data_IF_934952108710
#
_entry.id   IF_934952108710
#
_cell.length_a   1.000
_cell.length_b   1.000
_cell.length_c   1.000
_cell.angle_alpha   90.00
_cell.angle_beta   90.00
_cell.angle_gamma   90.00
#
_symmetry.space_group_name_H-M   'P 1'
#
loop_
_entity.id
_entity.type
_entity.pdbx_description
1 polymer ?
#
# COMPACT_ATOMS: atom_id res chain seq x y z
N UNK A 1 -18.82 -1.15 0.55
CA UNK A 1 -18.68 -1.20 2.13
C UNK A 1 -19.58 0.17 2.41
N UNK A 2 -19.88 0.17 3.53
CA UNK A 2 -20.56 1.00 4.27
C UNK A 2 -19.09 1.73 5.40
N UNK A 3 -19.44 3.16 5.38
CA UNK A 3 -18.34 4.21 5.79
C UNK A 3 -18.15 3.53 7.05
N UNK A 4 -18.82 2.88 8.02
CA UNK A 4 -18.41 2.67 8.98
C UNK A 4 -17.70 1.14 9.28
N UNK A 5 -17.59 0.23 8.31
CA UNK A 5 -16.83 -0.38 8.15
C UNK A 5 -15.91 -0.30 7.35
N UNK A 6 -15.70 0.82 6.39
CA UNK A 6 -14.08 0.97 6.22
C UNK A 6 -13.61 1.92 7.13
N UNK A 7 -14.23 2.55 8.27
CA UNK A 7 -13.18 3.08 9.20
C UNK A 7 -13.13 1.70 10.38
N UNK A 8 -13.42 0.96 10.29
CA UNK A 8 -13.50 -0.05 11.61
C UNK A 8 -11.87 -0.98 10.62
N UNK A 9 -11.92 -1.08 9.55
CA UNK A 9 -11.02 -1.72 8.57
C UNK A 9 -9.69 -1.01 9.04
N UNK A 10 -9.95 0.36 8.30
CA UNK A 10 -8.50 1.52 8.78
C UNK A 10 -8.37 1.05 10.06
N UNK A 11 -9.40 1.33 11.07
CA UNK A 11 -8.79 1.48 12.34
C UNK A 11 -8.10 0.37 12.75
N UNK A 12 -8.14 -0.71 12.29
CA UNK A 12 -7.74 -2.51 12.54
C UNK A 12 -6.56 -2.23 11.97
N UNK A 13 -5.79 -1.90 10.36
CA UNK A 13 -5.03 -1.63 10.04
C UNK A 13 -3.90 -0.90 10.71
N UNK A 14 -4.43 0.57 10.72
CA UNK A 14 -3.59 0.99 11.24
C UNK A 14 -2.65 0.74 13.02
N UNK A 15 -3.73 0.10 13.59
CA UNK A 15 -3.03 -0.92 15.40
C UNK A 15 -2.11 -1.72 14.54
N UNK A 16 -2.13 -2.79 13.76
CA UNK A 16 -1.13 -3.65 13.33
C UNK A 16 0.11 -2.54 13.11
N UNK A 17 -0.35 -1.79 11.81
CA UNK A 17 1.07 -0.85 11.17
C UNK A 17 1.41 -0.30 12.75
N UNK A 18 1.46 0.29 13.42
CA UNK A 18 1.60 0.45 14.42
C UNK A 18 2.34 -0.62 15.36
N UNK A 19 2.12 -1.62 15.84
CA UNK A 19 3.06 -2.55 16.70
C UNK A 19 3.81 -3.00 15.54
N UNK A 20 3.93 -3.14 14.27
CA UNK A 20 5.24 -3.62 13.13
C UNK A 20 5.97 -2.47 13.26
N UNK A 21 5.67 -1.30 13.69
CA UNK A 21 6.57 0.45 13.81
C UNK A 21 7.32 -0.20 15.24
N UNK A 22 6.88 -0.69 16.20
CA UNK A 22 7.43 -1.25 17.50
C UNK A 22 7.90 -2.36 17.52
N UNK A 23 8.13 -3.00 16.19
CA UNK A 23 8.85 -4.07 16.45
C UNK A 23 10.27 -4.37 15.93
N UNK A 24 11.06 -5.26 16.13
CA UNK A 24 12.40 -5.89 15.82
C UNK A 24 11.88 -6.34 14.28
N UNK A 25 11.89 -5.89 13.12
CA UNK A 25 11.16 -6.89 12.24
C UNK A 25 11.88 -8.50 12.08
N UNK A 26 11.05 -9.67 12.00
CA UNK A 26 11.57 -11.07 11.96
C UNK A 26 10.81 -11.63 12.08
N UNK A 27 10.65 -12.90 12.11
CA UNK A 27 9.77 -14.11 12.45
C UNK A 27 9.87 -14.52 13.90
N UNK A 28 10.41 -13.97 14.49
CA UNK A 28 10.51 -14.27 16.43
C UNK A 28 9.83 -13.28 16.81
N UNK A 29 9.54 -11.45 16.46
CA UNK A 29 8.95 -11.24 16.60
C UNK A 29 7.56 -11.18 16.85
N UNK A 30 6.53 -11.41 17.65
CA UNK A 30 5.30 -11.93 17.41
C UNK A 30 4.66 -10.06 17.42
N UNK A 31 4.87 -8.94 17.25
CA UNK A 31 4.16 -8.15 16.79
C UNK A 31 4.88 -7.41 15.38
N UNK A 32 5.14 -8.43 14.58
CA UNK A 32 5.95 -7.92 13.17
C UNK A 32 4.74 -9.06 12.26
N UNK A 33 4.17 -7.28 11.66
CA UNK A 33 3.06 -7.95 10.82
C UNK A 33 3.35 -7.67 9.12
N UNK A 34 4.47 -7.30 9.19
CA UNK A 34 5.62 -6.75 7.58
C UNK A 34 4.91 -7.70 6.42
N UNK A 35 4.73 -9.24 6.48
CA UNK A 35 3.84 -9.90 5.67
C UNK A 35 2.55 -9.02 5.07
N UNK A 36 1.60 -8.79 6.26
CA UNK A 36 -0.05 -8.38 5.98
C UNK A 36 0.20 -6.65 5.26
N UNK A 37 1.02 -6.34 5.56
CA UNK A 37 1.77 -4.60 4.88
C UNK A 37 2.08 -5.24 3.22
N UNK A 38 2.84 -5.78 3.16
CA UNK A 38 3.64 -6.47 1.62
C UNK A 38 1.97 -7.23 0.83
N UNK A 39 1.64 -7.69 1.21
CA UNK A 39 -0.42 -8.12 0.80
C UNK A 39 -0.88 -6.88 0.14
N UNK A 40 -0.93 -5.89 1.30
CA UNK A 40 -1.78 -4.87 1.27
C UNK A 40 -0.92 -3.67 0.16
N UNK A 41 0.11 -3.86 -0.01
CA UNK A 41 0.83 -3.22 -1.00
C UNK A 41 0.80 -3.85 -2.16
N UNK A 42 1.05 -5.08 -2.08
CA UNK A 42 0.37 -6.38 -3.68
C UNK A 42 -0.73 -5.70 -3.98
N UNK A 43 -1.53 -5.89 -3.46
CA UNK A 43 -2.99 -5.55 -3.56
C UNK A 43 -3.57 -4.31 -4.21
N UNK A 44 -2.59 -3.33 -3.52
CA UNK A 44 -3.27 -2.40 -4.08
C UNK A 44 -2.52 -1.75 -5.64
N UNK A 45 -0.76 -2.63 -5.72
CA UNK A 45 -0.43 -2.26 -7.26
C UNK A 45 0.25 -2.98 -8.01
N UNK A 46 -0.16 -4.29 -7.62
CA UNK A 46 0.57 -5.14 -7.94
C UNK A 46 -0.54 -6.56 -8.86
N UNK A 47 -1.54 -6.28 -8.41
CA UNK A 47 -2.81 -7.25 -9.05
C UNK A 47 -3.76 -6.06 -9.99
N UNK A 48 -4.27 -6.81 -10.85
CA UNK A 48 -4.91 -6.26 -11.97
C UNK A 48 -6.17 -6.08 -11.20
N UNK A 49 -7.07 -4.55 -11.37
CA UNK A 49 -8.12 -4.06 -11.07
C UNK A 49 -9.01 -4.21 -11.99
N UNK A 50 -10.36 -5.55 -11.70
CA UNK A 50 -11.39 -5.05 -12.86
C UNK A 50 -11.64 -3.97 -13.08
N UNK A 51 -12.38 -3.85 -14.29
CA UNK A 51 -13.24 -2.47 -15.14
C UNK A 51 -14.26 -2.40 -14.15
N UNK A 52 -14.87 -2.85 -13.59
CA UNK A 52 -15.74 -2.83 -12.66
C UNK A 52 -15.82 -2.41 -11.32
N UNK A 53 -14.29 -2.69 -10.88
CA UNK A 53 -14.16 -2.86 -9.54
C UNK A 53 -13.26 -1.21 -8.80
N UNK A 54 -13.30 -0.85 -8.01
CA UNK A 54 -12.80 0.28 -7.48
C UNK A 54 -11.25 -0.10 -6.64
N UNK A 55 -10.27 0.43 -6.89
CA UNK A 55 -8.85 0.22 -6.06
C UNK A 55 -8.52 0.74 -5.30
N UNK A 56 -9.76 2.50 -4.64
CA UNK A 56 -9.54 2.71 -3.84
C UNK A 56 -9.26 2.39 -2.74
N UNK A 57 -10.19 1.56 -1.82
CA UNK A 57 -10.09 0.50 -0.86
C UNK A 57 -8.71 -0.19 -0.65
N UNK A 58 -7.97 -0.53 -1.30
CA UNK A 58 -6.82 -1.05 -1.45
C UNK A 58 -5.93 -0.38 -1.16
N UNK A 59 -5.75 0.61 -2.05
CA UNK A 59 -5.07 1.56 -1.75
C UNK A 59 -5.00 2.86 -0.29
N UNK A 60 -6.07 2.93 -0.01
CA UNK A 60 -6.32 3.25 1.51
C UNK A 60 -6.05 2.94 2.38
N UNK A 61 -5.99 1.27 2.12
CA UNK A 61 -5.20 0.33 3.06
C UNK A 61 -3.88 0.43 3.06
N UNK A 62 -3.17 -0.18 1.88
CA UNK A 62 -2.03 0.26 1.88
C UNK A 62 -1.02 1.49 2.64
N UNK A 63 -2.04 2.62 2.16
CA UNK A 63 -1.56 4.23 2.76
C UNK A 63 -1.29 4.00 3.96
N UNK A 64 -2.33 3.29 4.89
CA UNK A 64 -1.93 3.76 6.31
C UNK A 64 -0.87 2.74 7.19
N UNK A 65 -0.59 1.05 6.33
CA UNK A 65 0.56 0.61 6.42
C UNK A 65 2.15 1.53 6.29
N UNK A 66 2.18 2.63 4.91
CA UNK A 66 3.02 3.09 4.92
C UNK A 66 3.24 4.83 6.09
N UNK A 67 1.97 5.14 6.36
CA UNK A 67 2.06 6.33 7.39
C UNK A 67 2.17 5.83 8.62
N UNK A 68 2.02 4.38 9.21
CA UNK A 68 2.56 4.11 10.38
C UNK A 68 3.79 3.18 10.66
N UNK A 69 3.99 2.58 9.49
CA UNK A 69 5.01 1.69 9.49
C UNK A 69 6.36 1.99 8.36
N UNK A 70 5.57 3.16 7.83
CA UNK A 70 6.77 2.99 6.33
C UNK A 70 8.01 2.91 6.26
N UNK A 71 8.76 3.44 7.71
CA UNK A 71 10.31 3.55 7.60
C UNK A 71 10.69 2.02 7.64
N UNK A 72 10.30 1.31 9.02
CA UNK A 72 10.54 -0.18 9.40
C UNK A 72 10.22 -1.01 7.87
N UNK A 73 9.23 -0.38 7.17
CA UNK A 73 8.90 -1.37 6.03
C UNK A 73 9.93 -0.81 4.66
N UNK A 74 10.27 0.06 4.74
CA UNK A 74 11.26 0.58 4.06
C UNK A 74 12.96 -0.14 4.01
N UNK A 75 13.41 -0.20 6.03
CA UNK A 75 14.36 -0.73 5.96
C UNK A 75 14.25 -2.44 5.81
N UNK A 76 13.71 -2.90 5.69
CA UNK A 76 13.49 -4.44 5.20
C UNK A 76 13.40 -4.54 3.92
N UNK A 77 13.31 -3.11 2.92
CA UNK A 77 13.27 -3.47 1.51
C UNK A 77 14.73 -3.27 1.13
N UNK A 78 15.51 -2.27 2.16
CA UNK A 78 17.10 -2.51 1.67
C UNK A 78 17.77 -3.44 2.38
N UNK A 79 17.10 -4.37 2.82
CA UNK A 79 17.86 -5.67 3.65
C UNK A 79 17.63 -6.65 3.16
N UNK A 80 16.62 -6.25 1.87
CA UNK A 80 16.18 -7.55 0.70
C UNK A 80 15.66 -8.92 1.56
N UNK A 81 14.63 -8.20 2.85
CA UNK A 81 14.04 -9.74 3.33
C UNK A 81 12.88 -10.41 2.77
N UNK A 82 13.15 -12.10 3.13
CA UNK A 82 12.28 -12.44 2.33
C UNK A 82 11.43 -13.17 2.91
N UNK A 83 10.31 -14.05 2.42
CA UNK A 83 9.70 -14.72 3.54
C UNK A 83 9.65 -16.43 2.74
N UNK A 84 8.98 -17.18 3.50
CA UNK A 84 9.42 -18.84 2.86
C UNK A 84 8.16 -18.59 1.91
N UNK A 85 8.68 -19.81 0.91
CA UNK A 85 7.80 -19.86 -0.03
C UNK A 85 7.83 -19.16 -0.86
N UNK A 86 6.03 -19.14 -1.28
CA UNK A 86 4.88 -18.37 -2.18
C UNK A 86 4.24 -17.05 -1.28
N UNK A 87 4.39 -17.10 0.04
CA UNK A 87 3.90 -15.92 0.71
C UNK A 87 3.83 -14.54 0.25
N UNK A 88 4.79 -14.45 0.08
CA UNK A 88 5.32 -13.14 -0.43
C UNK A 88 5.49 -13.06 -2.44
N UNK A 89 4.81 -14.13 -2.73
CA UNK A 89 5.17 -13.71 -4.34
C UNK A 89 4.54 -12.52 -5.09
N UNK A 90 5.15 -12.02 -5.95
CA UNK A 90 4.29 -10.78 -6.90
C UNK A 90 3.00 -10.88 -7.25
N UNK A 91 2.17 -9.77 -7.39
CA UNK A 91 0.96 -9.98 -7.94
C UNK A 91 1.07 -10.05 -9.39
N UNK A 92 -0.06 -10.46 -10.10
CA UNK A 92 0.04 -10.79 -11.42
C UNK A 92 0.19 -9.51 -12.81
N UNK A 93 0.48 -8.62 -11.69
CA UNK A 93 1.21 -7.41 -13.17
C UNK A 93 2.93 -8.28 -13.23
N UNK A 94 3.06 -8.40 -12.32
CA UNK A 94 4.62 -8.70 -12.01
C UNK A 94 5.02 -10.57 -11.89
N UNK A 95 4.07 -10.99 -12.59
CA UNK A 95 4.24 -12.58 -12.34
C UNK A 95 5.83 -12.71 -12.61
N UNK A 96 6.38 -12.26 -13.87
CA UNK A 96 7.44 -12.49 -14.40
C UNK A 96 8.75 -11.96 -13.19
N UNK A 97 8.93 -11.55 -12.31
CA UNK A 97 9.52 -11.30 -11.23
C UNK A 97 9.99 -12.08 -9.87
N UNK A 98 11.14 -12.33 -9.89
CA UNK A 98 11.87 -13.78 -8.81
C UNK A 98 11.45 -13.00 -7.36
N UNK A 99 10.80 -11.78 -7.00
CA UNK A 99 10.62 -11.69 -5.82
C UNK A 99 10.03 -12.73 -4.97
N UNK A 100 10.42 -12.48 -3.40
CA UNK A 100 9.70 -13.22 -2.46
C UNK A 100 9.80 -12.78 -1.20
N UNK A 101 9.80 -11.31 -1.19
CA UNK A 101 9.79 -10.41 -0.14
C UNK A 101 10.09 -8.76 -0.37
N UNK A 102 10.58 -8.03 0.70
CA UNK A 102 11.07 -7.21 0.11
C UNK A 102 12.12 -6.80 -0.15
N UNK A 103 11.97 -6.04 -1.37
CA UNK A 103 13.37 -5.61 -2.13
C UNK A 103 12.98 -4.15 -2.97
N UNK A 104 14.11 -3.40 -3.07
CA UNK A 104 13.88 -2.38 -3.27
C UNK A 104 13.53 -2.04 -4.95
N UNK A 105 13.55 -2.55 -6.01
CA UNK A 105 12.81 -2.73 -6.95
C UNK A 105 11.40 -2.90 -6.79
N UNK A 106 10.91 -3.68 -5.51
CA UNK A 106 9.70 -3.52 -5.72
C UNK A 106 9.08 -2.39 -4.92
N UNK A 107 9.66 -1.81 -3.70
CA UNK A 107 9.47 -0.68 -3.32
C UNK A 107 9.20 0.36 -4.20
N UNK A 108 10.17 0.74 -5.31
CA UNK A 108 9.83 1.21 -5.86
C UNK A 108 8.70 1.15 -7.21
N UNK A 109 8.09 -0.09 -7.30
CA UNK A 109 6.57 0.45 -8.26
C UNK A 109 5.71 0.81 -6.94
N UNK A 110 5.68 0.43 -5.95
CA UNK A 110 4.60 0.52 -4.97
C UNK A 110 4.86 2.46 -4.83
N UNK A 111 5.74 3.05 -4.98
CA UNK A 111 6.03 4.12 -4.68
C UNK A 111 5.68 5.19 -5.70
N UNK A 112 5.83 4.69 -7.10
CA UNK A 112 5.54 4.95 -8.04
C UNK A 112 4.02 4.88 -8.33
N UNK A 113 3.48 3.75 -7.62
CA UNK A 113 1.75 3.91 -7.91
C UNK A 113 1.00 4.75 -6.84
N UNK A 114 1.57 5.06 -5.68
CA UNK A 114 1.15 5.81 -5.10
C UNK A 114 1.40 7.29 -5.43
N UNK A 115 2.91 7.92 -6.33
CA UNK A 115 2.24 8.66 -7.04
C UNK A 115 1.89 9.35 -8.03
N UNK A 116 1.51 8.04 -9.05
CA UNK A 116 0.54 8.24 -9.92
C UNK A 116 -0.97 8.57 -9.34
N UNK A 117 -1.44 7.97 -8.37
CA UNK A 117 -2.53 8.22 -7.65
C UNK A 117 -2.52 9.56 -7.35
N UNK A 118 -1.21 10.46 -6.01
CA UNK A 118 -1.77 11.87 -6.13
C UNK A 118 -1.52 12.77 -7.10
N UNK A 119 -1.01 12.23 -8.45
CA UNK A 119 -1.00 13.41 -9.90
C UNK A 119 -2.20 13.08 -10.44
N UNK A 120 -3.37 12.10 -10.41
CA UNK A 120 -4.81 11.78 -10.57
C UNK A 120 -5.29 12.70 -9.67
N UNK A 121 -4.95 12.81 -8.46
CA UNK A 121 -5.63 13.50 -7.49
C UNK A 121 -6.01 14.77 -7.33
N UNK A 122 -4.59 15.67 -7.99
CA UNK A 122 -4.40 17.17 -7.97
C UNK A 122 -4.65 17.54 -9.18
N UNK A 123 -4.90 16.37 -10.06
CA UNK A 123 -5.29 16.80 -11.41
C UNK A 123 -7.15 17.17 -11.91
N UNK A 124 -7.58 15.91 -10.89
CA UNK A 124 -9.09 16.50 -10.63
C UNK A 124 -9.63 17.40 -9.61
N UNK A 125 -8.33 17.99 -8.45
CA UNK A 125 -8.91 18.92 -7.59
C UNK A 125 -8.57 20.27 -8.72
N UNK A 126 -8.16 20.43 -9.39
CA UNK A 126 -7.55 21.05 -10.39
C UNK A 126 -8.90 21.77 -11.11
N UNK A 127 -9.08 20.46 -11.88
CA UNK A 127 -10.21 20.92 -12.58
C UNK A 127 -11.53 20.99 -12.23
N UNK A 128 -11.73 20.78 -10.84
CA UNK A 128 -13.11 21.36 -9.80
C UNK A 128 -12.61 22.35 -9.58
N UNK A 129 -11.41 22.98 -9.38
CA UNK A 129 -11.44 24.66 -9.58
C UNK A 129 -11.80 25.11 -9.76
N UNK A 130 -11.02 24.74 -11.12
CA UNK A 130 -11.26 25.58 -12.51
C UNK A 130 -12.96 25.94 -12.79
N UNK A 131 -13.68 24.74 -12.54
CA UNK A 131 -15.06 24.83 -13.10
C UNK A 131 -15.68 25.58 -12.37
N UNK A 132 -15.26 25.45 -10.72
CA UNK A 132 -15.39 26.50 -9.62
C UNK A 132 -15.65 27.73 -10.22
N UNK A 133 -14.32 28.09 -10.38
CA UNK A 133 -14.05 29.10 -10.85
C UNK A 133 -15.18 29.97 -12.18
N UNK A 134 -14.98 29.34 -12.89
CA UNK A 134 -16.02 29.64 -14.12
C UNK A 134 -17.56 30.06 -13.52
N UNK A 135 -18.01 28.93 -12.39
CA UNK A 135 -19.42 29.37 -12.24
C UNK A 135 -19.20 30.74 -11.19
N UNK A 136 -18.13 30.73 -10.72
CA UNK A 136 -18.12 32.42 -9.47
C UNK A 136 -17.81 33.04 -10.65
N UNK A 137 -17.64 33.56 -11.42
CA UNK A 137 -17.69 34.44 -12.40
C UNK A 137 -18.58 35.05 -12.97
#
# INVERSE_FOLDING_TARGET
>A
MTPETLARCTNKTAFLARLTALSAPGPADPLDFSLYALWALRDAFEEECPANHNAEPAIRNAAVWIEYAGKTLWQQAVDGREFSGRQAAPGKKFADKAWRGFTEERWNVWRGGFEEVGSQAEASEVEEAKASGKQGA
#
